data_IF_584704387461
#
_entry.id   IF_584704387461
#
_cell.length_a   1.000
_cell.length_b   1.000
_cell.length_c   1.000
_cell.angle_alpha   90.00
_cell.angle_beta   90.00
_cell.angle_gamma   90.00
#
_symmetry.space_group_name_H-M   'P 1'
#
loop_
_entity.id
_entity.type
_entity.pdbx_description
1 polymer ?
#
# COMPACT_ATOMS: atom_id res chain seq x y z
N UNK A 1 -20.21 -63.61 10.40
CA UNK A 1 -18.66 -63.64 10.79
C UNK A 1 -18.35 -62.23 10.72
N UNK A 2 -19.11 -61.03 11.08
CA UNK A 2 -18.44 -59.66 11.47
C UNK A 2 -18.18 -58.99 12.76
N UNK A 3 -16.95 -58.66 12.09
CA UNK A 3 -15.99 -57.89 13.68
C UNK A 3 -16.53 -56.72 13.11
N UNK A 4 -17.20 -56.07 14.26
CA UNK A 4 -17.09 -54.46 14.34
C UNK A 4 -15.67 -53.99 14.97
N UNK A 5 -15.22 -53.10 14.30
CA UNK A 5 -14.16 -52.24 14.79
C UNK A 5 -14.74 -51.24 15.53
N UNK A 6 -13.89 -50.96 16.54
CA UNK A 6 -14.51 -50.18 17.30
C UNK A 6 -14.05 -48.72 17.77
N UNK A 7 -15.28 -47.74 17.58
CA UNK A 7 -14.87 -46.17 17.22
C UNK A 7 -13.67 -45.30 18.45
N UNK A 8 -12.52 -44.77 18.10
CA UNK A 8 -11.60 -44.16 19.30
C UNK A 8 -12.32 -43.38 20.02
N UNK A 9 -12.30 -43.61 21.50
CA UNK A 9 -13.05 -42.80 22.45
C UNK A 9 -11.97 -41.74 22.31
N UNK A 10 -13.28 -40.15 21.78
CA UNK A 10 -12.64 -38.49 22.17
C UNK A 10 -12.35 -38.65 23.74
N UNK A 11 -11.05 -38.71 24.09
CA UNK A 11 -10.61 -38.03 25.40
C UNK A 11 -10.42 -36.86 25.43
N UNK A 12 -11.07 -35.63 25.96
CA UNK A 12 -10.60 -34.43 26.56
C UNK A 12 -9.83 -34.52 27.14
N UNK A 13 -8.57 -33.78 26.34
CA UNK A 13 -7.35 -33.97 27.83
C UNK A 13 -7.58 -31.95 28.04
N UNK A 14 -7.13 -31.60 29.03
CA UNK A 14 -7.51 -30.12 29.18
C UNK A 14 -6.39 -29.07 29.00
N UNK A 15 -6.26 -27.89 28.61
CA UNK A 15 -5.34 -26.63 28.96
C UNK A 15 -4.87 -26.45 30.64
N UNK A 16 -4.49 -25.65 30.69
CA UNK A 16 -3.31 -25.44 29.78
C UNK A 16 -1.69 -25.08 30.28
N UNK A 17 -0.47 -25.12 29.40
CA UNK A 17 0.70 -24.12 30.00
C UNK A 17 1.86 -24.60 28.75
N UNK A 18 2.46 -23.30 28.27
CA UNK A 18 3.79 -23.13 27.77
C UNK A 18 3.96 -23.01 26.11
N UNK A 19 4.87 -21.81 26.59
CA UNK A 19 5.37 -21.32 24.70
C UNK A 19 5.81 -22.80 23.65
N UNK A 20 4.98 -22.16 22.50
CA UNK A 20 5.35 -22.47 21.21
C UNK A 20 5.38 -23.81 20.25
N UNK A 21 4.12 -24.56 20.69
CA UNK A 21 3.94 -25.51 19.56
C UNK A 21 3.01 -24.86 18.60
N UNK A 22 3.58 -24.66 17.55
CA UNK A 22 3.05 -24.69 16.07
C UNK A 22 2.47 -25.85 15.85
N UNK A 23 1.00 -25.42 15.81
CA UNK A 23 0.03 -26.75 15.60
C UNK A 23 0.50 -27.42 14.18
N UNK A 24 0.23 -28.47 13.51
CA UNK A 24 0.42 -29.09 12.43
C UNK A 24 -0.53 -28.33 11.50
N UNK A 25 -1.96 -28.09 12.40
CA UNK A 25 -2.78 -26.73 11.43
C UNK A 25 -2.05 -25.72 11.14
N UNK A 26 -1.43 -25.47 11.62
CA UNK A 26 -0.77 -23.79 11.86
C UNK A 26 0.03 -23.88 10.29
N UNK A 27 0.51 -25.21 10.38
CA UNK A 27 1.52 -25.26 9.46
C UNK A 27 1.01 -25.22 7.71
N UNK A 28 -0.14 -26.19 7.83
CA UNK A 28 -1.03 -25.74 6.78
C UNK A 28 -1.82 -24.45 6.57
N UNK A 29 -2.02 -23.89 7.41
CA UNK A 29 -2.63 -22.21 7.28
C UNK A 29 -1.31 -21.95 6.66
N UNK A 30 -0.41 -21.88 6.96
CA UNK A 30 0.72 -20.40 6.38
C UNK A 30 1.21 -21.33 5.18
N UNK A 31 1.16 -22.35 4.29
CA UNK A 31 1.42 -22.85 3.08
C UNK A 31 0.31 -22.48 1.90
N UNK A 32 -0.93 -22.55 1.61
CA UNK A 32 -1.41 -21.96 1.02
C UNK A 32 -1.61 -20.27 0.20
N UNK A 33 -1.16 -20.25 -0.58
CA UNK A 33 -1.42 -18.52 -1.24
C UNK A 33 -2.49 -18.65 -1.74
N UNK A 34 -3.25 -17.33 -1.56
CA UNK A 34 -4.39 -16.98 -1.84
C UNK A 34 -5.09 -16.79 -3.42
N UNK A 35 -3.90 -17.23 -4.10
CA UNK A 35 -4.10 -17.23 -5.80
C UNK A 35 -4.76 -18.85 -5.62
N UNK A 36 -3.76 -19.96 -4.87
CA UNK A 36 -4.47 -21.28 -5.25
C UNK A 36 -5.66 -21.57 -4.47
N UNK A 37 -6.72 -20.91 -3.44
CA UNK A 37 -7.78 -21.10 -2.79
C UNK A 37 -9.07 -20.78 -3.22
N UNK A 38 -10.14 -21.27 -3.17
CA UNK A 38 -11.12 -21.48 -3.65
C UNK A 38 -11.56 -19.97 -3.78
N UNK A 39 -12.63 -20.02 -5.08
CA UNK A 39 -12.75 -18.52 -5.79
C UNK A 39 -13.95 -17.47 -4.78
N UNK A 40 -14.42 -18.07 -3.82
CA UNK A 40 -15.10 -17.79 -2.80
C UNK A 40 -14.13 -16.53 -1.70
N UNK A 41 -12.98 -17.48 -1.42
CA UNK A 41 -12.01 -16.78 -0.38
C UNK A 41 -11.33 -15.61 -1.26
N UNK A 42 -10.79 -16.24 -2.43
CA UNK A 42 -10.47 -14.90 -3.03
C UNK A 42 -11.12 -13.75 -3.32
N UNK A 43 -12.50 -13.98 -3.77
CA UNK A 43 -12.84 -12.52 -3.64
C UNK A 43 -13.40 -11.66 -2.23
N UNK A 44 -13.22 -13.04 -1.66
CA UNK A 44 -13.55 -12.51 -0.17
C UNK A 44 -12.43 -11.27 0.45
N UNK A 45 -11.20 -11.80 0.25
CA UNK A 45 -9.89 -11.44 0.14
C UNK A 45 -9.59 -10.01 -0.37
N UNK A 46 -9.55 -9.87 -2.08
CA UNK A 46 -10.12 -9.16 -2.83
C UNK A 46 -11.04 -7.97 -1.99
N UNK A 47 -12.17 -7.92 -1.94
CA UNK A 47 -13.16 -7.10 -1.00
C UNK A 47 -12.67 -6.63 -0.03
N UNK A 48 -11.99 -7.40 0.79
CA UNK A 48 -11.03 -6.09 2.21
C UNK A 48 -10.14 -5.43 1.93
N UNK A 49 -8.94 -5.96 1.01
CA UNK A 49 -8.14 -5.16 0.04
C UNK A 49 -8.17 -4.00 -0.73
N UNK A 50 -9.21 -3.98 -1.28
CA UNK A 50 -9.69 -3.14 -2.02
C UNK A 50 -10.69 -2.06 -1.58
N UNK A 51 -11.36 -2.57 -0.69
CA UNK A 51 -11.81 -1.79 0.37
C UNK A 51 -10.88 -1.14 1.39
N UNK A 52 -10.29 -1.56 1.93
CA UNK A 52 -9.23 -0.82 2.55
C UNK A 52 -8.73 0.66 2.02
N UNK A 53 -7.96 -0.66 0.14
CA UNK A 53 -7.64 0.90 -0.49
C UNK A 53 -8.37 2.05 -0.82
N UNK A 54 -9.19 1.60 -1.35
CA UNK A 54 -10.47 2.46 -1.40
C UNK A 54 -10.51 3.91 -0.36
N UNK A 55 -10.75 3.28 0.88
CA UNK A 55 -10.87 4.24 2.04
C UNK A 55 -9.67 4.70 1.95
N UNK A 56 -8.65 4.80 2.13
CA UNK A 56 -7.31 4.82 2.36
C UNK A 56 -7.31 6.13 1.29
N UNK A 57 -7.47 6.40 -0.17
CA UNK A 57 -7.91 7.16 -0.63
C UNK A 57 -8.81 7.98 -0.50
N UNK A 58 -9.57 7.87 -0.44
CA UNK A 58 -10.95 8.61 -0.13
C UNK A 58 -10.69 9.48 1.13
N UNK A 59 -9.69 8.98 2.13
CA UNK A 59 -9.21 10.17 3.34
C UNK A 59 -8.33 11.15 2.60
N UNK A 60 -7.17 10.69 1.69
CA UNK A 60 -6.21 11.26 1.00
C UNK A 60 -7.01 12.77 0.19
N UNK A 61 -8.06 11.97 -0.65
CA UNK A 61 -8.77 13.36 -1.19
C UNK A 61 -9.66 14.23 -0.44
N UNK A 62 -9.61 13.80 0.78
CA UNK A 62 -10.91 14.43 1.55
C UNK A 62 -10.17 15.49 2.09
N UNK A 63 -8.96 15.06 2.53
CA UNK A 63 -8.12 15.98 3.76
C UNK A 63 -7.39 16.97 2.61
N UNK A 64 -7.29 16.64 1.24
CA UNK A 64 -6.44 17.56 -0.25
C UNK A 64 -7.53 18.60 -0.53
N UNK A 65 -8.74 17.63 -0.47
CA UNK A 65 -9.89 19.06 -1.02
C UNK A 65 -9.83 20.22 0.25
N UNK A 66 -10.11 19.64 1.92
CA UNK A 66 -9.63 20.45 2.91
C UNK A 66 -9.19 21.19 3.22
N UNK A 67 -8.04 21.41 2.41
CA UNK A 67 -6.61 22.00 2.68
C UNK A 67 -6.32 23.14 1.88
N UNK A 68 -7.00 22.74 0.71
CA UNK A 68 -7.21 23.26 -0.56
C UNK A 68 -8.36 24.59 -0.23
N UNK A 69 -9.90 24.13 -0.18
CA UNK A 69 -10.69 25.04 0.20
C UNK A 69 -10.85 25.80 1.32
N UNK A 70 -10.11 25.23 2.80
CA UNK A 70 -10.12 26.18 3.77
C UNK A 70 -8.75 27.30 3.55
N UNK A 71 -8.81 28.42 3.45
CA UNK A 71 -7.77 29.22 3.82
C UNK A 71 -7.09 29.25 5.06
N UNK A 72 -7.48 29.12 5.90
CA UNK A 72 -6.90 29.00 7.63
C UNK A 72 -5.89 28.06 7.59
N UNK A 73 -6.47 26.90 6.94
CA UNK A 73 -5.41 25.02 6.97
C UNK A 73 -4.99 25.20 6.12
N UNK A 74 -4.90 25.78 4.55
CA UNK A 74 -3.79 26.59 3.41
C UNK A 74 -2.72 27.24 3.99
N UNK A 75 -3.04 28.56 4.32
CA UNK A 75 -2.03 29.21 5.40
C UNK A 75 -1.22 28.71 6.62
N UNK A 76 -1.69 28.05 7.44
CA UNK A 76 -1.14 27.46 8.41
C UNK A 76 -0.19 26.19 7.53
N UNK A 77 -0.63 25.46 6.75
CA UNK A 77 0.26 24.26 6.21
C UNK A 77 1.52 24.53 5.32
N UNK A 78 1.19 25.96 4.89
CA UNK A 78 2.47 26.47 4.22
C UNK A 78 3.66 27.42 4.84
N UNK A 79 2.77 27.76 6.19
CA UNK A 79 3.43 28.34 6.77
C UNK A 79 4.40 27.75 8.12
N UNK A 80 4.43 26.13 7.98
CA UNK A 80 4.81 25.15 8.75
C UNK A 80 5.61 24.32 7.94
N UNK A 81 6.90 24.62 7.16
CA UNK A 81 7.56 23.57 6.01
C UNK A 81 8.08 22.47 7.22
N UNK A 82 8.31 22.65 8.62
CA UNK A 82 8.63 21.74 9.12
C UNK A 82 8.39 21.07 9.88
N UNK A 83 6.96 21.23 9.57
CA UNK A 83 5.84 20.36 10.30
C UNK A 83 5.35 19.09 8.75
N UNK A 84 5.57 19.75 7.58
CA UNK A 84 5.94 18.99 6.54
C UNK A 84 7.10 17.57 6.55
N UNK A 85 7.99 18.37 7.12
CA UNK A 85 9.07 17.72 7.21
C UNK A 85 9.10 16.67 8.55
N UNK A 86 8.60 17.08 9.82
CA UNK A 86 8.33 15.83 10.64
C UNK A 86 7.17 14.81 10.27
N UNK A 87 6.34 15.54 9.26
CA UNK A 87 5.52 13.86 8.64
C UNK A 87 5.92 13.67 7.89
N UNK A 88 6.91 13.71 6.48
CA UNK A 88 8.22 12.84 5.94
C UNK A 88 8.75 12.04 6.98
N UNK A 89 9.82 12.13 7.77
CA UNK A 89 10.31 11.62 8.87
C UNK A 89 9.29 10.57 9.47
N UNK A 90 8.13 11.06 10.01
CA UNK A 90 7.22 9.83 11.13
C UNK A 90 6.47 9.06 9.83
N UNK A 91 6.16 9.40 8.53
CA UNK A 91 5.73 8.47 7.56
C UNK A 91 7.01 7.24 7.57
N UNK A 92 7.97 7.16 6.87
CA UNK A 92 9.02 6.66 7.10
C UNK A 92 9.61 5.46 8.34
N UNK A 93 9.18 6.46 9.35
CA UNK A 93 9.33 5.56 10.50
C UNK A 93 8.43 4.36 10.52
N UNK A 94 7.10 5.23 10.58
CA UNK A 94 5.56 4.07 10.65
C UNK A 94 5.60 3.23 9.32
N UNK A 95 5.83 3.63 8.14
CA UNK A 95 6.53 2.34 7.33
C UNK A 95 7.40 0.80 7.72
N UNK A 96 8.65 1.55 8.54
CA UNK A 96 9.50 0.50 8.72
C UNK A 96 8.69 -0.35 9.92
N UNK A 97 7.87 0.14 10.58
CA UNK A 97 7.29 -0.14 12.03
C UNK A 97 6.30 -1.00 11.05
N UNK A 98 5.50 -0.33 10.24
CA UNK A 98 4.61 -1.04 9.57
C UNK A 98 5.06 -2.93 8.36
N UNK A 99 6.34 -2.82 7.98
CA UNK A 99 7.56 -3.50 7.34
C UNK A 99 7.53 -4.86 8.73
N UNK A 100 8.34 -4.32 9.70
CA UNK A 100 8.62 -5.03 10.61
C UNK A 100 6.73 -5.85 11.32
N UNK A 101 6.04 -5.36 11.39
CA UNK A 101 4.74 -5.52 12.19
C UNK A 101 3.75 -6.61 11.17
N UNK A 102 3.39 -6.33 9.74
CA UNK A 102 3.12 -6.68 8.98
C UNK A 102 2.20 -8.11 8.97
N UNK A 103 2.50 -8.99 9.38
CA UNK A 103 2.28 -10.26 9.91
C UNK A 103 1.32 -10.05 11.06
N UNK A 104 1.32 -9.33 12.18
CA UNK A 104 1.12 -9.03 13.11
C UNK A 104 -0.56 -8.40 13.33
N UNK A 105 -1.46 -8.96 13.28
CA UNK A 105 -3.00 -8.26 13.62
C UNK A 105 -3.53 -8.35 14.89
N UNK A 106 -3.97 -7.31 15.25
CA UNK A 106 -4.20 -6.01 14.64
C UNK A 106 -3.39 -5.04 14.29
N UNK A 107 -2.49 -4.62 15.50
CA UNK A 107 -1.76 -3.85 14.70
C UNK A 107 -0.89 -3.59 13.81
N UNK A 108 -0.94 -4.07 12.70
CA UNK A 108 -0.45 -4.08 11.47
C UNK A 108 -2.08 -2.98 10.70
N UNK A 109 -2.65 -2.83 11.31
CA UNK A 109 -4.34 -2.21 10.67
C UNK A 109 -4.20 -0.76 11.28
N UNK A 110 -3.59 -0.90 12.29
CA UNK A 110 -3.42 0.32 12.81
C UNK A 110 -2.84 1.32 12.67
N UNK A 111 -1.26 0.45 12.66
CA UNK A 111 -0.07 1.22 11.55
C UNK A 111 -0.08 1.83 10.46
N UNK A 112 -1.11 0.97 9.88
CA UNK A 112 -1.55 1.39 8.58
C UNK A 112 -2.51 1.86 8.58
N UNK A 113 -3.37 2.28 9.22
CA UNK A 113 -4.27 3.79 8.67
C UNK A 113 -3.63 5.08 9.90
N UNK A 114 -2.49 4.68 10.70
CA UNK A 114 -1.60 5.87 10.99
C UNK A 114 -0.67 6.59 9.92
N UNK A 115 -0.33 5.53 9.38
CA UNK A 115 0.49 5.51 7.75
C UNK A 115 -0.39 6.26 6.70
N UNK A 116 -1.64 5.91 6.53
CA UNK A 116 -2.64 6.45 5.72
C UNK A 116 -2.88 8.21 6.24
N UNK A 117 -2.62 8.24 7.66
CA UNK A 117 -2.93 9.90 8.10
C UNK A 117 -1.74 10.76 7.71
N UNK A 118 -0.99 10.15 7.64
CA UNK A 118 0.31 10.99 7.69
C UNK A 118 0.90 11.63 6.46
N UNK A 119 0.54 10.25 5.88
CA UNK A 119 0.51 10.33 4.00
C UNK A 119 -0.22 11.31 3.43
N UNK A 120 -1.55 11.43 3.89
CA UNK A 120 -2.95 12.03 4.12
C UNK A 120 -2.59 13.79 4.06
N UNK A 121 -1.89 14.06 5.29
CA UNK A 121 -1.08 15.20 5.57
C UNK A 121 -0.31 15.93 4.64
N UNK A 122 0.47 15.20 4.51
CA UNK A 122 1.39 15.07 3.04
C UNK A 122 1.46 15.82 1.72
N UNK A 123 0.42 14.68 1.37
CA UNK A 123 -0.44 15.06 -0.41
C UNK A 123 -0.69 16.36 -0.03
N UNK A 124 -1.49 16.70 1.31
CA UNK A 124 -2.50 17.45 1.63
C UNK A 124 -1.95 18.61 1.68
N UNK A 125 -1.00 18.89 2.58
CA UNK A 125 -0.05 20.09 2.23
C UNK A 125 0.65 20.58 1.08
N UNK A 126 1.53 19.17 0.25
CA UNK A 126 1.91 19.81 -1.17
C UNK A 126 0.65 20.01 -1.69
N UNK A 127 -0.41 19.73 -2.21
CA UNK A 127 -1.04 20.50 -2.89
C UNK A 127 -1.71 21.53 -2.81
N UNK A 128 -1.71 22.08 -1.88
CA UNK A 128 -1.73 23.50 -1.56
C UNK A 128 -0.94 24.32 -2.12
N UNK A 129 0.04 24.16 -2.95
CA UNK A 129 1.43 25.04 -3.28
C UNK A 129 1.40 24.85 -5.23
N UNK A 130 -0.16 23.71 -5.22
CA UNK A 130 -0.41 24.01 -6.57
C UNK A 130 -1.55 24.21 -6.73
N UNK A 131 -2.11 24.66 -8.29
CA UNK A 131 -3.38 25.25 -8.56
C UNK A 131 -4.82 24.20 -8.61
N UNK A 132 -5.20 24.78 -8.17
CA UNK A 132 -6.90 23.68 -7.97
C UNK A 132 -6.65 22.83 -8.95
N UNK A 133 -6.89 23.86 -10.69
CA UNK A 133 -6.90 22.98 -11.73
C UNK A 133 -6.37 21.90 -12.34
N UNK A 134 -4.89 22.40 -11.95
CA UNK A 134 -3.95 21.85 -12.19
C UNK A 134 -3.73 20.13 -11.20
N UNK A 135 -4.35 20.14 -10.19
CA UNK A 135 -4.28 18.98 -8.77
C UNK A 135 -5.51 18.59 -9.22
N UNK A 136 -6.79 18.74 -9.66
CA UNK A 136 -7.89 18.01 -10.13
C UNK A 136 -7.51 17.42 -11.74
N UNK A 137 -6.81 17.76 -12.12
CA UNK A 137 -6.14 17.18 -13.79
C UNK A 137 -5.27 16.28 -13.20
N UNK A 138 -4.52 15.97 -12.51
CA UNK A 138 -3.14 15.53 -12.75
C UNK A 138 -4.28 14.23 -11.82
N UNK A 139 -5.05 14.23 -10.70
CA UNK A 139 -5.63 13.69 -9.85
C UNK A 139 -6.83 12.62 -11.10
N UNK A 140 -7.26 13.31 -11.96
CA UNK A 140 -8.04 12.70 -12.90
C UNK A 140 -7.46 11.47 -13.98
N UNK A 141 -6.34 11.89 -14.29
CA UNK A 141 -5.33 11.20 -14.96
C UNK A 141 -4.52 10.05 -13.95
N UNK A 142 -4.44 10.40 -12.49
CA UNK A 142 -3.78 8.66 -12.02
C UNK A 142 -4.93 8.25 -12.06
N UNK A 143 -6.17 8.64 -11.66
CA UNK A 143 -7.31 7.61 -11.20
C UNK A 143 -7.59 6.68 -12.86
N UNK A 144 -7.31 7.68 -13.70
CA UNK A 144 -7.69 6.88 -15.02
C UNK A 144 -7.16 6.02 -15.26
N UNK A 145 -5.38 5.95 -15.49
CA UNK A 145 -4.48 5.60 -15.47
C UNK A 145 -4.61 4.34 -14.61
N UNK A 146 -4.60 4.02 -13.19
CA UNK A 146 -5.14 3.47 -12.15
C UNK A 146 -5.89 2.11 -12.63
N UNK A 147 -7.30 2.76 -12.59
CA UNK A 147 -8.55 1.85 -13.40
C UNK A 147 -8.45 1.62 -14.25
N UNK A 148 -7.79 1.93 -15.71
CA UNK A 148 -7.48 1.47 -16.75
C UNK A 148 -6.26 0.15 -16.57
N UNK A 149 -5.22 0.45 -16.17
CA UNK A 149 -4.52 -1.02 -15.42
C UNK A 149 -4.43 -1.96 -14.71
N UNK A 150 -5.76 -1.49 -13.67
CA UNK A 150 -6.29 -2.40 -13.14
C UNK A 150 -7.18 -3.07 -13.71
N UNK A 151 -7.87 -2.39 -14.37
CA UNK A 151 -9.19 -3.17 -15.32
C UNK A 151 -8.67 -4.39 -16.89
N UNK A 152 -7.05 -3.83 -17.21
CA UNK A 152 -6.02 -4.73 -17.88
C UNK A 152 -5.91 -5.65 -17.43
N UNK A 153 -5.22 -5.61 -16.03
CA UNK A 153 -4.45 -6.88 -15.50
C UNK A 153 -5.61 -7.72 -14.52
N UNK A 154 -6.59 -7.23 -14.60
CA UNK A 154 -7.91 -8.06 -13.97
C UNK A 154 -8.41 -9.18 -15.30
N UNK A 155 -8.17 -8.55 -16.03
CA UNK A 155 -8.79 -9.53 -17.45
C UNK A 155 -7.00 -10.45 -18.18
N UNK A 156 -6.10 -9.86 -18.17
CA UNK A 156 -5.02 -10.47 -18.55
C UNK A 156 -4.41 -11.51 -18.08
N UNK A 157 -4.27 -12.17 -19.20
CA UNK A 157 -3.16 -13.42 -18.69
C UNK A 157 -2.14 -13.69 -18.49
N UNK A 158 -1.41 -12.54 -18.62
CA UNK A 158 0.01 -12.26 -18.68
C UNK A 158 0.78 -12.49 -17.41
N UNK A 159 1.98 -13.25 -17.19
CA UNK A 159 2.80 -13.18 -15.90
C UNK A 159 3.55 -12.37 -16.21
N UNK A 160 3.68 -11.38 -14.87
CA UNK A 160 4.63 -10.47 -14.56
C UNK A 160 5.79 -10.89 -13.72
N UNK A 161 5.57 -12.43 -12.92
CA UNK A 161 6.37 -12.35 -11.56
C UNK A 161 7.88 -12.14 -12.03
N UNK A 162 8.37 -12.22 -12.77
CA UNK A 162 9.57 -11.99 -13.50
C UNK A 162 10.22 -10.42 -12.95
N UNK A 163 9.68 -9.64 -13.13
CA UNK A 163 9.64 -7.95 -13.05
C UNK A 163 10.40 -7.63 -12.04
N UNK A 164 10.01 -8.20 -11.24
CA UNK A 164 10.65 -7.95 -9.30
C UNK A 164 12.14 -7.29 -9.58
N UNK A 165 12.65 -7.84 -9.44
CA UNK A 165 13.99 -7.20 -9.64
C UNK A 165 14.62 -6.05 -10.26
N UNK A 166 14.02 -6.28 -11.48
CA UNK A 166 13.85 -4.86 -12.47
C UNK A 166 13.04 -3.70 -11.92
N UNK A 167 12.37 -3.78 -11.67
CA UNK A 167 11.28 -2.58 -10.78
C UNK A 167 12.13 -2.27 -9.74
N UNK A 168 12.61 -2.91 -8.88
CA UNK A 168 13.17 -2.56 -7.05
C UNK A 168 14.62 -1.65 -7.73
N UNK A 169 15.22 -2.12 -8.99
CA UNK A 169 15.90 -1.41 -9.31
C UNK A 169 16.24 -0.14 -9.91
N UNK A 170 14.82 0.14 -10.70
CA UNK A 170 14.69 1.58 -11.18
C UNK A 170 14.07 2.42 -10.13
N UNK A 171 13.10 1.86 -8.68
CA UNK A 171 12.79 2.61 -7.68
C UNK A 171 13.90 3.14 -7.48
N UNK A 172 15.38 2.00 -6.96
CA UNK A 172 16.68 2.80 -6.33
C UNK A 172 17.04 3.90 -7.50
N UNK A 173 17.17 3.92 -8.51
CA UNK A 173 17.66 4.89 -9.29
C UNK A 173 16.65 5.97 -8.95
N UNK A 174 15.13 5.94 -9.03
CA UNK A 174 14.02 6.77 -9.12
C UNK A 174 14.38 7.63 -7.25
N UNK A 175 14.83 7.08 -6.39
CA UNK A 175 15.55 7.47 -5.35
C UNK A 175 16.43 8.46 -5.09
N UNK A 176 17.40 7.79 -5.40
CA UNK A 176 18.85 8.28 -5.80
C UNK A 176 19.22 9.76 -6.44
N UNK A 177 18.41 9.50 -7.71
CA UNK A 177 17.79 11.16 -8.48
C UNK A 177 16.76 11.94 -7.91
N UNK A 178 16.34 11.40 -7.10
CA UNK A 178 15.38 12.40 -5.47
C UNK A 178 16.29 12.89 -5.47
N UNK A 179 16.87 12.35 -4.56
CA UNK A 179 17.74 12.55 -3.34
C UNK A 179 19.16 13.36 -3.89
N UNK A 180 19.64 13.13 -5.03
CA UNK A 180 20.59 14.24 -5.90
C UNK A 180 20.14 15.35 -6.53
N UNK A 181 18.72 15.62 -6.70
CA UNK A 181 18.15 16.76 -7.03
C UNK A 181 17.89 17.69 -5.65
N UNK A 182 18.34 17.41 -4.85
CA UNK A 182 18.34 18.46 -3.13
C UNK A 182 19.32 18.96 -3.55
N UNK A 183 20.71 18.11 -3.85
CA UNK A 183 22.07 19.36 -4.06
C UNK A 183 22.28 19.77 -5.54
N UNK A 184 21.79 19.40 -6.21
CA UNK A 184 22.46 20.18 -7.52
C UNK A 184 21.47 21.67 -7.76
N UNK A 185 21.54 22.18 -8.97
CA UNK A 185 20.55 23.43 -9.04
C UNK A 185 19.50 22.59 -9.50
N UNK A 186 18.07 23.55 -9.65
CA UNK A 186 16.75 22.75 -10.13
C UNK A 186 16.88 23.43 -11.68
N UNK A 187 16.03 22.06 -12.34
CA UNK A 187 16.77 21.82 -13.37
C UNK A 187 15.19 21.20 -13.90
N UNK A 188 14.15 22.02 -15.11
CA UNK A 188 13.28 21.46 -15.29
C UNK A 188 12.68 20.70 -15.96
N UNK A 189 13.84 20.57 -17.10
CA UNK A 189 13.68 19.23 -18.10
C UNK A 189 14.07 17.86 -16.62
N UNK A 190 15.18 17.71 -15.90
CA UNK A 190 15.38 17.25 -14.96
C UNK A 190 14.15 16.69 -14.28
N UNK A 191 13.13 17.76 -13.49
CA UNK A 191 12.12 17.66 -12.73
C UNK A 191 11.21 16.50 -13.75
N UNK A 192 11.01 17.32 -14.61
CA UNK A 192 10.07 16.33 -15.93
C UNK A 192 9.96 15.20 -16.47
N UNK A 193 11.74 14.72 -16.42
CA UNK A 193 12.22 13.66 -16.42
C UNK A 193 11.57 12.54 -15.13
N UNK A 194 12.13 13.28 -14.08
CA UNK A 194 11.56 12.53 -12.78
C UNK A 194 10.12 12.25 -12.88
N UNK A 195 9.68 12.82 -13.08
CA UNK A 195 7.70 13.03 -13.24
C UNK A 195 7.54 11.92 -13.75
N UNK A 196 7.86 12.06 -14.63
CA UNK A 196 7.27 11.05 -16.25
C UNK A 196 7.94 9.79 -15.40
N UNK A 197 9.16 9.20 -15.68
CA UNK A 197 9.97 8.16 -15.37
C UNK A 197 9.29 7.58 -14.13
N UNK A 198 9.05 8.38 -12.84
CA UNK A 198 8.37 7.81 -11.88
C UNK A 198 6.84 7.46 -12.29
N UNK A 199 6.25 8.30 -12.86
CA UNK A 199 4.55 8.02 -13.07
C UNK A 199 4.79 6.14 -13.68
N UNK A 200 5.57 6.05 -14.93
CA UNK A 200 5.96 4.82 -15.70
C UNK A 200 6.33 3.50 -14.69
N UNK A 201 7.41 3.96 -13.99
CA UNK A 201 7.22 3.26 -13.30
C UNK A 201 6.80 2.74 -11.64
N UNK A 202 5.36 3.47 -11.75
CA UNK A 202 4.53 3.39 -9.95
C UNK A 202 3.41 2.63 -11.32
N UNK A 203 3.25 3.12 -12.80
CA UNK A 203 2.53 2.31 -13.43
C UNK A 203 2.85 0.92 -13.09
N UNK A 204 3.62 0.72 -13.89
CA UNK A 204 4.48 -0.97 -13.59
C UNK A 204 4.21 -1.51 -12.58
N UNK A 205 4.35 -0.89 -11.34
CA UNK A 205 3.89 -1.46 -10.26
C UNK A 205 3.18 -1.97 -9.67
N UNK A 206 1.72 -0.91 -10.13
CA UNK A 206 -0.04 -1.16 -10.33
C UNK A 206 -0.08 -2.36 -10.99
N UNK A 207 0.73 -2.33 -12.36
CA UNK A 207 0.51 -4.11 -13.08
C UNK A 207 1.23 -5.06 -12.05
N UNK A 208 1.75 -5.05 -11.64
CA UNK A 208 2.93 -5.96 -10.98
C UNK A 208 1.92 -6.60 -10.00
N UNK A 209 1.53 -6.10 -8.79
CA UNK A 209 1.32 -5.34 -7.35
C UNK A 209 -0.47 -6.37 -7.69
N UNK A 210 -1.31 -5.55 -8.70
CA UNK A 210 -2.41 -6.53 -9.05
C UNK A 210 -2.74 -7.79 -9.75
N UNK A 211 -1.67 -8.27 -10.38
CA UNK A 211 -1.32 -9.50 -11.30
C UNK A 211 -0.69 -10.39 -9.97
N UNK A 212 -0.63 -10.12 -8.63
CA UNK A 212 0.29 -10.58 -7.76
C UNK A 212 -1.07 -11.34 -6.98
N UNK A 213 -2.14 -10.95 -6.75
CA UNK A 213 -3.38 -11.29 -6.07
C UNK A 213 -4.32 -12.33 -6.29
#
# INVERSE_FOLDING_TARGET
MATSVPLPTFVANPEPSGKGQSSIMDDFMYGTNVASSHVYIRMAFLRKVYGILSMQLALTTIMGALFIYTPAIKTFVQGSPNLLMLALFLSLGILVALHIKRTEYPTNMYLLAAFTFVEAYSIGTVVTFYDQAIVLQAFALTLSVCVGLTLYTLQSKKDYSSWGAGLFSALWILVIAGFLHLFFPRNDIMEMGLAVGGAILFCLFITTDTTSV
#
